data_IF_536339131371
#
_entry.id   IF_536339131371
#
_cell.length_a   1.000
_cell.length_b   1.000
_cell.length_c   1.000
_cell.angle_alpha   90.00
_cell.angle_beta   90.00
_cell.angle_gamma   90.00
#
_symmetry.space_group_name_H-M   'P 1'
#
loop_
_entity.id
_entity.type
_entity.pdbx_description
1 polymer ?
#
# COMPACT_ATOMS: atom_id res chain seq x y z
N UNK A 1 -7.75 -32.90 8.32
CA UNK A 1 -7.55 -31.14 7.48
C UNK A 1 -6.44 -30.78 8.41
N UNK A 2 -5.49 -30.02 7.72
CA UNK A 2 -3.89 -30.02 7.71
C UNK A 2 -4.59 -28.35 8.08
N UNK A 3 -3.72 -28.16 9.75
CA UNK A 3 -4.14 -26.94 10.29
C UNK A 3 -3.24 -26.13 9.65
N UNK A 4 -3.63 -24.81 9.47
CA UNK A 4 -2.87 -23.47 8.69
C UNK A 4 -1.99 -22.62 10.04
N UNK A 5 -0.88 -22.26 9.38
CA UNK A 5 0.19 -21.49 9.90
C UNK A 5 -0.64 -20.86 11.33
N UNK A 6 -1.62 -19.72 11.26
CA UNK A 6 -2.31 -19.31 11.78
C UNK A 6 -2.77 -19.88 13.47
N UNK A 7 -3.47 -20.81 13.01
CA UNK A 7 -3.96 -22.01 13.86
C UNK A 7 -3.38 -22.74 14.60
N UNK A 8 -2.25 -22.82 13.97
CA UNK A 8 -1.10 -23.29 15.35
C UNK A 8 -0.41 -22.75 16.29
N UNK A 9 -0.97 -21.24 15.68
CA UNK A 9 -0.18 -19.97 16.80
C UNK A 9 -1.25 -20.56 17.84
N UNK A 10 -2.68 -20.40 17.12
CA UNK A 10 -3.11 -20.74 18.41
C UNK A 10 -3.53 -21.43 19.14
N UNK A 11 -2.83 -23.06 18.79
CA UNK A 11 -3.10 -24.16 19.34
C UNK A 11 -1.80 -23.94 20.33
N UNK A 12 -0.62 -23.06 20.17
CA UNK A 12 0.43 -22.28 21.24
C UNK A 12 0.04 -21.67 22.28
N UNK A 13 -0.72 -20.94 21.95
CA UNK A 13 -1.63 -19.35 23.26
C UNK A 13 -2.26 -19.84 23.47
N UNK A 14 -2.97 -21.06 23.46
CA UNK A 14 -3.92 -21.94 24.57
C UNK A 14 -3.56 -22.14 25.74
N UNK A 15 -1.91 -22.95 25.76
CA UNK A 15 -1.32 -23.57 26.97
C UNK A 15 -0.77 -22.43 27.68
N UNK A 16 -0.77 -21.47 27.31
CA UNK A 16 0.40 -20.09 28.33
C UNK A 16 -0.83 -19.97 29.03
N UNK A 17 -0.51 -18.79 30.44
CA UNK A 17 -0.98 -18.35 31.61
C UNK A 17 -1.45 -17.10 31.05
N UNK A 18 -2.24 -16.38 32.14
CA UNK A 18 -2.48 -14.80 31.79
C UNK A 18 -1.72 -13.94 31.70
N UNK A 19 -0.55 -13.79 31.83
CA UNK A 19 0.53 -12.88 32.11
C UNK A 19 1.34 -12.78 31.13
N UNK A 20 1.67 -13.99 30.43
CA UNK A 20 1.97 -14.10 29.56
C UNK A 20 1.23 -13.64 28.27
N UNK A 21 -0.38 -14.21 28.28
CA UNK A 21 -0.96 -13.77 26.98
C UNK A 21 -0.95 -12.64 26.89
N UNK A 22 -1.07 -11.38 28.42
CA UNK A 22 -1.01 -10.11 28.54
C UNK A 22 0.17 -9.15 27.87
N UNK A 23 1.25 -9.67 28.19
CA UNK A 23 2.58 -9.21 27.49
C UNK A 23 2.18 -9.50 25.94
N UNK A 24 1.95 -10.51 25.07
CA UNK A 24 1.89 -10.79 24.10
C UNK A 24 0.78 -9.81 23.61
N UNK A 25 -0.51 -9.24 24.13
CA UNK A 25 -1.37 -8.70 23.86
C UNK A 25 -0.43 -7.14 23.79
N UNK A 26 -0.05 -6.74 24.59
CA UNK A 26 0.58 -5.24 24.63
C UNK A 26 1.69 -5.17 23.61
N UNK A 27 2.46 -6.65 23.37
CA UNK A 27 3.53 -6.68 22.04
C UNK A 27 2.52 -6.37 21.27
N UNK A 28 1.21 -6.89 20.46
CA UNK A 28 0.75 -6.91 19.49
C UNK A 28 -0.33 -5.84 18.97
N UNK A 29 0.06 -5.05 20.54
CA UNK A 29 -0.91 -3.32 20.51
C UNK A 29 -0.09 -2.88 19.68
N UNK A 30 0.95 -2.87 20.16
CA UNK A 30 2.44 -2.21 19.71
C UNK A 30 3.02 -2.63 18.18
N UNK A 31 2.73 -3.65 18.15
CA UNK A 31 3.23 -4.06 16.30
C UNK A 31 2.29 -3.42 15.55
N UNK A 32 0.65 -3.73 15.84
CA UNK A 32 -0.16 -3.32 15.16
C UNK A 32 -0.28 -1.69 14.88
N UNK A 33 -0.31 -1.05 15.79
CA UNK A 33 0.29 0.56 15.98
C UNK A 33 1.46 0.54 15.07
N UNK A 34 2.50 -0.10 15.27
CA UNK A 34 3.74 -0.36 13.95
C UNK A 34 3.47 -0.13 12.85
N UNK A 35 2.64 -1.40 12.06
CA UNK A 35 2.08 -1.31 11.07
C UNK A 35 1.05 -0.54 10.40
N UNK A 36 0.10 -0.28 11.23
CA UNK A 36 -0.70 0.79 11.09
C UNK A 36 -0.19 2.08 10.71
N UNK A 37 0.55 2.54 11.51
CA UNK A 37 1.66 3.88 11.38
C UNK A 37 2.20 3.79 10.25
N UNK A 38 3.04 2.84 9.92
CA UNK A 38 3.27 2.11 8.32
C UNK A 38 2.26 2.31 7.67
N UNK A 39 1.60 2.47 7.31
CA UNK A 39 0.16 2.14 6.56
C UNK A 39 -0.74 3.75 6.44
N UNK A 40 -0.24 4.16 7.66
CA UNK A 40 -1.05 5.81 7.82
C UNK A 40 -0.33 6.59 7.45
N UNK A 41 0.85 6.30 6.93
CA UNK A 41 1.73 7.09 6.06
C UNK A 41 1.62 6.86 4.50
N UNK A 42 0.73 6.18 4.05
CA UNK A 42 -0.61 6.40 3.17
C UNK A 42 -1.22 7.62 2.72
N UNK A 43 -0.81 8.52 3.55
CA UNK A 43 -1.30 9.77 2.54
C UNK A 43 -1.25 9.70 1.03
N UNK A 44 -1.91 8.98 0.47
CA UNK A 44 -2.37 9.14 -1.22
C UNK A 44 -2.01 10.07 -1.91
N UNK A 45 -0.91 10.41 -2.38
CA UNK A 45 -1.10 12.00 -2.63
C UNK A 45 -2.23 12.26 -3.73
N UNK A 46 -2.75 13.39 -3.30
CA UNK A 46 -4.04 14.10 -4.01
C UNK A 46 -3.71 13.85 -5.63
N UNK A 47 -4.82 13.23 -6.44
CA UNK A 47 -4.57 13.33 -7.75
C UNK A 47 -4.32 14.30 -8.18
N UNK A 48 -2.99 14.23 -8.93
CA UNK A 48 -2.32 15.65 -9.45
C UNK A 48 -3.22 16.46 -10.18
N UNK A 49 -3.84 17.38 -10.50
CA UNK A 49 -4.61 18.51 -11.48
C UNK A 49 -4.21 17.49 -13.11
N UNK A 50 -5.28 17.32 -13.71
CA UNK A 50 -5.62 16.76 -15.21
C UNK A 50 -5.39 15.21 -15.32
N UNK A 51 -4.66 14.44 -13.24
CA UNK A 51 -4.70 12.98 -13.52
C UNK A 51 -6.42 12.32 -13.12
N UNK A 52 -6.37 11.15 -13.58
CA UNK A 52 -7.75 10.53 -13.51
C UNK A 52 -7.06 9.17 -12.37
N UNK A 53 -7.35 8.49 -10.85
CA UNK A 53 -7.08 7.46 -10.35
C UNK A 53 -8.29 6.47 -10.97
N UNK A 54 -7.62 6.01 -11.53
CA UNK A 54 -8.62 3.84 -12.10
C UNK A 54 -8.13 2.84 -11.25
N UNK A 55 -7.11 2.72 -10.31
CA UNK A 55 -6.74 1.64 -9.25
C UNK A 55 -5.81 1.96 -8.70
N UNK A 56 -5.32 1.52 -7.71
CA UNK A 56 -4.56 1.67 -6.57
C UNK A 56 -4.37 0.09 -5.84
N UNK A 57 -2.92 0.04 -5.53
CA UNK A 57 -2.48 -1.24 -4.63
C UNK A 57 -1.49 -0.69 -4.21
N UNK A 58 -0.83 -1.69 -2.81
CA UNK A 58 0.29 -0.90 -2.31
C UNK A 58 1.20 -2.20 -2.16
N UNK A 59 2.68 -1.86 -2.42
CA UNK A 59 3.33 -2.98 -1.53
C UNK A 59 4.78 -2.09 -1.26
N UNK A 60 5.16 -2.38 0.49
CA UNK A 60 6.14 -2.20 0.87
C UNK A 60 5.29 -0.51 1.98
N UNK A 61 6.34 0.47 1.32
CA UNK A 61 6.23 1.64 1.35
C UNK A 61 5.85 2.84 0.07
N UNK A 62 5.49 1.85 -1.04
CA UNK A 62 5.20 2.91 -2.36
C UNK A 62 3.90 2.04 -2.54
N UNK A 63 2.63 3.41 -3.16
CA UNK A 63 1.73 3.54 -3.63
C UNK A 63 1.77 3.26 -5.00
N UNK A 64 1.25 2.42 -5.78
CA UNK A 64 1.17 2.10 -7.23
C UNK A 64 -0.15 2.35 -7.32
N UNK A 65 -0.39 3.74 -8.71
CA UNK A 65 -1.26 3.90 -8.77
C UNK A 65 -1.96 3.93 -10.64
N UNK A 66 -2.80 2.77 -11.23
CA UNK A 66 -3.20 3.40 -12.32
C UNK A 66 -4.16 4.64 -13.12
N UNK A 67 -3.22 5.52 -13.47
CA UNK A 67 -3.09 6.98 -13.65
C UNK A 67 -4.03 7.06 -15.11
N UNK A 68 -4.53 7.70 -15.56
CA UNK A 68 -5.19 9.09 -16.91
C UNK A 68 -4.37 9.64 -16.59
N UNK A 69 -3.82 10.58 -17.66
CA UNK A 69 -3.03 11.84 -18.00
C UNK A 69 -3.84 12.82 -18.81
N UNK A 70 -3.86 14.05 -18.37
CA UNK A 70 -4.28 15.17 -19.79
C UNK A 70 -2.72 15.96 -19.63
N UNK A 71 -2.05 16.03 -21.13
CA UNK A 71 -1.25 16.56 -21.55
C UNK A 71 -1.36 18.01 -21.30
N UNK A 72 -1.68 18.32 -21.60
CA UNK A 72 -1.93 20.38 -21.39
C UNK A 72 -1.81 20.59 -22.66
N UNK A 73 -2.00 20.07 -23.81
CA UNK A 73 -1.60 20.37 -25.56
C UNK A 73 -3.14 21.10 -25.82
N UNK A 74 -3.20 21.99 -25.83
CA UNK A 74 -5.18 22.20 -26.81
C UNK A 74 -5.00 21.68 -27.81
N UNK A 75 -4.61 20.94 -28.63
CA UNK A 75 -4.80 20.02 -30.14
C UNK A 75 -4.57 18.35 -29.63
N UNK A 76 -4.74 18.16 -28.75
CA UNK A 76 -4.96 16.66 -28.13
C UNK A 76 -5.70 16.15 -28.23
N UNK A 77 -5.64 15.39 -29.40
CA UNK A 77 -7.19 14.60 -29.78
C UNK A 77 -6.86 13.63 -29.15
N UNK A 78 -6.42 12.98 -28.24
CA UNK A 78 -5.73 11.15 -28.19
C UNK A 78 -5.66 11.27 -25.99
N UNK A 79 -5.83 12.54 -25.52
CA UNK A 79 -5.89 12.72 -24.41
C UNK A 79 -7.41 12.04 -23.57
N UNK A 80 -7.14 11.56 -22.65
CA UNK A 80 -6.40 11.85 -21.89
C UNK A 80 -5.70 10.68 -21.88
N UNK A 81 -4.28 10.84 -21.27
CA UNK A 81 -3.18 9.12 -21.93
C UNK A 81 -3.42 8.15 -21.11
N UNK A 82 -2.79 7.21 -21.75
CA UNK A 82 -2.79 5.93 -20.54
C UNK A 82 -4.06 5.12 -20.68
N UNK A 83 -4.16 4.38 -19.83
CA UNK A 83 -3.95 4.85 -18.33
C UNK A 83 -2.08 3.88 -18.08
N UNK A 84 -1.41 4.52 -17.08
CA UNK A 84 -0.21 3.99 -16.50
C UNK A 84 0.10 4.01 -15.12
N UNK A 85 0.78 3.01 -14.94
CA UNK A 85 0.92 2.95 -13.68
C UNK A 85 1.89 3.93 -12.82
N UNK A 86 1.84 4.73 -12.21
CA UNK A 86 2.88 5.00 -11.01
C UNK A 86 3.47 5.03 -9.89
N UNK A 87 4.42 4.97 -9.28
CA UNK A 87 4.61 4.50 -8.01
C UNK A 87 4.88 6.40 -7.48
N UNK A 88 4.13 5.92 -6.27
CA UNK A 88 4.73 6.88 -4.74
C UNK A 88 5.13 6.51 -3.42
N UNK A 89 6.61 7.59 -3.39
CA UNK A 89 6.86 7.17 -1.80
C UNK A 89 7.13 8.47 -1.48
N UNK A 90 7.11 8.26 -0.26
CA UNK A 90 7.45 9.56 0.59
C UNK A 90 9.14 9.53 0.83
N UNK A 91 9.68 10.60 0.92
CA UNK A 91 11.45 11.09 1.08
C UNK A 91 11.44 12.49 2.13
N UNK A 92 11.35 11.86 3.39
CA UNK A 92 11.61 13.22 4.24
C UNK A 92 10.82 14.41 3.87
N UNK A 93 9.64 13.80 3.99
CA UNK A 93 8.11 14.56 3.80
C UNK A 93 7.22 14.95 2.71
N UNK A 94 8.21 14.51 1.91
CA UNK A 94 8.42 14.43 -0.07
C UNK A 94 7.28 13.89 -0.70
N UNK A 95 6.16 13.74 -1.09
CA UNK A 95 6.15 12.49 -2.50
C UNK A 95 6.42 12.58 -3.43
N UNK A 96 7.85 11.61 -4.02
CA UNK A 96 7.76 11.52 -5.03
C UNK A 96 7.63 10.37 -5.98
N UNK A 97 7.13 11.04 -6.90
CA UNK A 97 6.47 9.91 -8.35
C UNK A 97 7.25 9.32 -9.72
N UNK A 98 7.11 8.45 -9.28
CA UNK A 98 8.24 7.91 -10.64
C UNK A 98 6.84 6.94 -11.14
N UNK A 99 6.83 6.98 -12.94
CA UNK A 99 6.56 6.29 -13.95
C UNK A 99 7.24 5.05 -13.71
N UNK A 100 6.00 3.65 -13.87
CA UNK A 100 6.41 2.46 -14.03
C UNK A 100 5.91 1.67 -15.27
N UNK A 101 5.11 1.90 -15.88
CA UNK A 101 4.30 1.85 -17.58
C UNK A 101 3.36 1.22 -17.91
N UNK A 102 2.55 0.60 -18.73
CA UNK A 102 1.26 0.16 -18.89
C UNK A 102 0.62 -1.04 -18.01
N UNK A 103 2.11 -1.82 -17.74
CA UNK A 103 1.23 -2.94 -16.77
C UNK A 103 2.16 -2.92 -15.13
N UNK A 104 1.67 -3.04 -14.23
CA UNK A 104 2.12 -3.36 -13.08
C UNK A 104 3.33 -4.77 -12.84
N UNK A 105 4.83 -4.56 -13.02
CA UNK A 105 5.22 -6.24 -12.63
C UNK A 105 4.78 -6.73 -11.69
N UNK A 106 5.18 -8.06 -12.29
CA UNK A 106 4.62 -9.26 -11.53
C UNK A 106 4.73 -9.54 -10.21
N UNK A 107 5.86 -9.27 -9.70
CA UNK A 107 7.04 -8.83 -8.51
C UNK A 107 5.98 -7.41 -7.60
N UNK A 108 5.36 -6.86 -7.82
CA UNK A 108 4.42 -5.77 -7.48
C UNK A 108 3.55 -6.25 -7.60
N UNK A 109 2.17 -6.99 -7.72
CA UNK A 109 1.33 -7.46 -8.08
C UNK A 109 0.56 -8.30 -6.58
#
# INVERSE_FOLDING_TARGET
MKLTPFEKVIRLLERWNSDELKRLQGWLSIRIEQLESLTEELDLPPVKSGREAVSVCQLNSIVYRLEKVRCGKENCGTCPHGPYWYGYQRNNGKVVSFYVGKELPPSLR
#
